data_IF_094099186672
#
_entry.id   IF_094099186672
#
_cell.length_a   1.000
_cell.length_b   1.000
_cell.length_c   1.000
_cell.angle_alpha   90.00
_cell.angle_beta   90.00
_cell.angle_gamma   90.00
#
_symmetry.space_group_name_H-M   'P 1'
#
loop_
_entity.id
_entity.type
_entity.pdbx_description
1 polymer ?
#
# COMPACT_ATOMS: atom_id res chain seq x y z
N UNK A 1 -52.35 -24.23 -10.74
CA UNK A 1 -50.92 -24.64 -11.14
C UNK A 1 -50.70 -23.91 -12.04
N UNK A 2 -49.98 -22.62 -12.76
CA UNK A 2 -49.03 -21.90 -11.64
C UNK A 2 -48.79 -20.73 -12.49
N UNK A 3 -48.35 -19.69 -12.76
CA UNK A 3 -48.02 -18.60 -12.95
C UNK A 3 -46.21 -18.53 -12.82
N UNK A 4 -45.44 -18.46 -14.28
CA UNK A 4 -43.61 -18.57 -13.96
C UNK A 4 -44.19 -16.85 -14.27
N UNK A 5 -43.24 -16.11 -13.08
CA UNK A 5 -42.82 -14.18 -13.02
C UNK A 5 -40.79 -14.44 -13.60
N UNK A 6 -40.79 -13.71 -14.17
CA UNK A 6 -39.80 -13.40 -15.05
C UNK A 6 -38.18 -13.63 -14.25
N UNK A 7 -37.48 -13.75 -14.86
CA UNK A 7 -35.78 -13.91 -14.70
C UNK A 7 -35.93 -12.44 -14.35
N UNK A 8 -35.26 -12.63 -12.74
CA UNK A 8 -34.37 -11.31 -12.24
C UNK A 8 -33.24 -12.01 -12.33
N UNK A 9 -32.25 -11.18 -13.13
CA UNK A 9 -30.82 -10.88 -13.11
C UNK A 9 -30.03 -10.40 -11.69
N UNK A 10 -30.02 -11.76 -11.04
CA UNK A 10 -28.78 -11.66 -9.89
C UNK A 10 -27.70 -11.20 -10.35
N UNK A 11 -27.34 -9.83 -10.19
CA UNK A 11 -25.96 -9.40 -10.47
C UNK A 11 -25.17 -10.26 -8.86
N UNK A 12 -24.50 -11.26 -9.24
CA UNK A 12 -23.38 -12.34 -7.97
C UNK A 12 -22.58 -10.73 -7.35
N UNK A 13 -22.13 -10.71 -5.83
CA UNK A 13 -22.10 -10.18 -5.41
C UNK A 13 -20.12 -10.41 -5.88
N UNK A 14 -19.77 -9.40 -6.46
CA UNK A 14 -18.51 -8.82 -6.88
C UNK A 14 -17.86 -9.33 -5.15
N UNK A 15 -17.33 -10.13 -5.05
CA UNK A 15 -15.76 -10.42 -4.10
C UNK A 15 -14.82 -9.04 -4.13
N UNK A 16 -15.62 -7.77 -3.85
CA UNK A 16 -14.84 -6.25 -3.77
C UNK A 16 -13.55 -6.22 -2.88
N UNK A 17 -13.52 -7.22 -1.87
CA UNK A 17 -12.42 -6.95 -1.07
C UNK A 17 -11.99 -8.34 -0.68
N UNK A 18 -11.60 -9.65 -1.42
CA UNK A 18 -10.91 -10.39 -1.38
C UNK A 18 -9.07 -10.07 -1.02
N UNK A 19 -8.78 -9.64 0.09
CA UNK A 19 -7.57 -9.97 0.61
C UNK A 19 -6.90 -8.93 0.05
N UNK A 20 -6.57 -7.81 -0.97
CA UNK A 20 -6.77 -6.89 -1.72
C UNK A 20 -6.09 -5.40 -0.69
N UNK A 21 -5.35 -5.18 -0.16
CA UNK A 21 -4.68 -4.09 1.00
C UNK A 21 -3.90 -2.91 0.16
N UNK A 22 -4.30 -1.76 -0.20
CA UNK A 22 -3.65 -1.32 -1.62
C UNK A 22 -4.06 0.65 -0.87
N UNK A 23 -3.34 1.43 -1.89
CA UNK A 23 -3.77 2.77 -1.84
C UNK A 23 -4.02 3.00 -3.20
N UNK A 24 -4.52 4.20 -3.28
CA UNK A 24 -5.39 4.90 -4.51
C UNK A 24 -4.13 5.79 -5.29
N UNK A 25 -4.72 5.72 -6.93
CA UNK A 25 -3.35 6.00 -7.63
C UNK A 25 -3.07 7.64 -7.46
N UNK A 26 -4.15 8.30 -6.37
CA UNK A 26 -4.00 9.62 -6.49
C UNK A 26 -2.94 9.99 -5.00
N UNK A 27 -3.02 8.81 -4.25
CA UNK A 27 -2.11 9.35 -3.11
C UNK A 27 -0.83 9.49 -3.23
N UNK A 28 -0.09 10.14 -2.12
CA UNK A 28 1.07 10.74 -2.31
C UNK A 28 2.14 10.15 -1.74
N UNK A 29 3.44 9.98 -1.95
CA UNK A 29 4.91 9.69 -1.41
C UNK A 29 5.95 10.70 -1.37
N UNK A 30 6.56 10.86 -0.23
CA UNK A 30 7.68 11.85 -0.35
C UNK A 30 9.42 11.13 -0.75
N UNK A 31 9.28 11.34 -1.84
CA UNK A 31 10.81 11.07 -2.13
C UNK A 31 12.57 11.24 -1.02
N UNK A 32 13.34 10.54 -1.09
CA UNK A 32 14.89 10.78 -0.61
C UNK A 32 15.37 12.63 -0.91
N UNK A 33 15.06 12.75 -2.13
CA UNK A 33 14.94 14.45 -2.87
C UNK A 33 14.20 15.26 -2.49
N UNK A 34 13.32 15.01 -1.63
CA UNK A 34 11.72 15.82 -1.11
C UNK A 34 10.79 15.83 -2.07
N UNK A 35 11.07 16.06 -3.40
CA UNK A 35 9.91 15.59 -4.28
C UNK A 35 8.78 14.95 -3.84
N UNK A 36 7.25 15.16 -4.08
CA UNK A 36 6.31 14.44 -4.25
C UNK A 36 5.83 13.80 -5.23
N UNK A 37 5.32 12.54 -5.03
CA UNK A 37 5.17 11.81 -6.17
C UNK A 37 3.62 11.19 -5.78
N UNK A 38 3.51 10.87 -6.86
CA UNK A 38 1.48 10.44 -7.02
C UNK A 38 2.15 8.48 -6.92
N UNK A 39 1.42 7.78 -6.20
CA UNK A 39 1.17 6.41 -5.96
C UNK A 39 1.41 5.73 -7.50
N UNK A 40 0.78 6.01 -8.56
CA UNK A 40 0.49 5.53 -10.22
C UNK A 40 1.92 5.80 -11.14
N UNK A 41 2.79 7.16 -10.40
CA UNK A 41 4.16 7.79 -10.94
C UNK A 41 5.17 6.84 -10.49
N UNK A 42 5.10 6.35 -9.05
CA UNK A 42 6.06 5.44 -8.38
C UNK A 42 6.77 4.32 -9.30
N UNK A 43 7.86 4.54 -9.25
CA UNK A 43 8.83 3.34 -10.12
C UNK A 43 9.63 2.52 -8.78
N UNK A 44 10.15 1.58 -9.18
CA UNK A 44 10.46 0.87 -8.69
C UNK A 44 12.40 1.69 -8.47
N UNK A 45 12.64 1.12 -7.26
CA UNK A 45 14.51 2.08 -6.93
C UNK A 45 14.08 3.89 -6.41
N UNK A 46 12.78 3.68 -6.37
CA UNK A 46 12.21 4.92 -5.80
C UNK A 46 12.38 5.18 -4.41
N UNK A 47 13.10 6.04 -3.73
CA UNK A 47 13.89 5.95 -2.18
C UNK A 47 12.03 6.52 -1.30
N UNK A 48 11.38 6.07 -0.74
CA UNK A 48 10.28 6.84 -0.06
C UNK A 48 10.77 7.11 1.07
N UNK A 49 9.74 7.83 1.76
CA UNK A 49 9.84 8.39 3.00
C UNK A 49 8.89 7.53 4.05
N UNK A 50 9.62 6.24 5.14
CA UNK A 50 9.26 5.21 6.02
C UNK A 50 9.48 5.58 7.09
N UNK A 51 9.70 6.64 7.64
CA UNK A 51 9.93 7.23 8.69
C UNK A 51 10.11 8.66 9.52
N UNK A 52 10.07 9.33 10.01
CA UNK A 52 10.73 10.52 10.33
C UNK A 52 12.21 11.12 9.92
N UNK A 53 12.74 9.96 9.97
CA UNK A 53 14.16 10.42 9.75
C UNK A 53 14.94 9.57 8.20
N UNK A 54 14.28 8.25 8.43
CA UNK A 54 14.73 7.30 7.01
C UNK A 54 13.66 7.24 5.72
N UNK A 55 14.47 7.08 4.64
CA UNK A 55 13.89 6.69 3.00
C UNK A 55 14.37 5.60 2.90
N UNK A 56 13.29 4.12 2.35
CA UNK A 56 13.80 3.21 1.51
C UNK A 56 13.30 2.93 0.43
N UNK A 57 14.53 1.97 -0.56
CA UNK A 57 14.06 1.50 -2.17
C UNK A 57 12.75 1.02 -1.98
N UNK A 58 11.80 1.62 -2.80
CA UNK A 58 10.64 0.62 -3.37
C UNK A 58 11.25 -0.65 -4.57
N UNK A 59 11.06 -1.61 -3.43
CA UNK A 59 11.56 -3.23 -4.56
C UNK A 59 10.73 -3.82 -5.02
N UNK A 60 9.41 -3.36 -4.74
CA UNK A 60 8.19 -4.42 -5.25
C UNK A 60 6.99 -3.60 -5.40
N UNK A 61 5.82 -4.34 -6.33
CA UNK A 61 4.12 -4.17 -5.92
C UNK A 61 3.84 -5.22 -5.62
N UNK A 62 2.98 -5.36 -4.74
CA UNK A 62 1.96 -6.86 -4.86
C UNK A 62 1.01 -6.48 -5.76
N UNK A 63 0.19 -5.06 -5.37
CA UNK A 63 -0.29 -4.86 -6.55
C UNK A 63 -0.28 -3.52 -7.39
N UNK A 64 -0.14 -3.43 -8.76
CA UNK A 64 -0.31 -1.98 -9.48
C UNK A 64 -1.01 -1.72 -10.54
N UNK A 65 -2.61 -1.91 -10.34
CA UNK A 65 -3.36 -1.62 -11.13
C UNK A 65 -3.99 0.08 -11.55
N UNK A 66 -3.64 0.76 -12.57
CA UNK A 66 -3.55 2.20 -12.70
C UNK A 66 -5.08 2.27 -13.11
N UNK A 67 -6.54 1.15 -13.38
CA UNK A 67 -7.23 1.13 -14.49
C UNK A 67 -8.27 1.04 -13.20
N UNK A 68 -9.49 1.17 -13.38
CA UNK A 68 -10.71 0.70 -12.06
C UNK A 68 -11.42 2.14 -11.41
N UNK A 69 -12.41 2.03 -10.85
CA UNK A 69 -12.58 2.32 -9.61
C UNK A 69 -12.78 1.16 -8.75
N UNK A 70 -12.31 1.75 -7.36
CA UNK A 70 -12.26 0.54 -6.18
C UNK A 70 -12.61 1.58 -4.90
N UNK A 71 -13.47 0.74 -3.87
CA UNK A 71 -13.94 1.20 -2.72
C UNK A 71 -12.72 1.41 -1.89
N UNK A 72 -12.56 2.45 -1.11
CA UNK A 72 -11.50 3.04 0.16
C UNK A 72 -12.25 3.63 1.03
N UNK A 73 -11.53 3.58 2.19
CA UNK A 73 -11.92 4.68 3.29
C UNK A 73 -11.07 5.56 3.25
N UNK A 74 -11.81 6.86 3.50
CA UNK A 74 -11.12 8.16 3.34
C UNK A 74 -11.08 8.25 5.15
N UNK A 75 -10.01 8.12 5.40
CA UNK A 75 -9.51 8.80 7.03
C UNK A 75 -8.87 10.05 7.27
N UNK A 76 -9.27 10.98 7.94
CA UNK A 76 -9.03 12.08 8.13
C UNK A 76 -8.17 12.19 9.72
N UNK A 77 -6.92 11.99 9.56
CA UNK A 77 -6.32 12.58 10.79
C UNK A 77 -5.88 13.78 10.92
N UNK A 78 -6.14 13.90 12.16
CA UNK A 78 -5.62 15.52 12.61
C UNK A 78 -4.54 15.46 13.57
N UNK A 79 -2.94 16.15 13.03
CA UNK A 79 -2.03 15.86 14.06
C UNK A 79 -2.05 16.49 15.51
N UNK A 80 -2.07 16.09 16.48
CA UNK A 80 -1.87 16.59 17.68
C UNK A 80 -0.85 17.68 17.40
N UNK A 81 -0.11 17.80 17.28
CA UNK A 81 1.01 19.07 17.73
C UNK A 81 1.06 19.70 16.44
N UNK A 82 0.83 19.54 15.26
CA UNK A 82 0.87 20.67 14.01
C UNK A 82 -0.73 21.28 13.92
N UNK A 83 -1.51 20.55 14.31
CA UNK A 83 -3.15 20.80 14.26
C UNK A 83 -3.63 20.49 12.14
N UNK A 84 -2.72 19.83 11.65
CA UNK A 84 -2.98 19.75 10.54
C UNK A 84 -4.34 18.35 10.46
N UNK A 85 -4.67 18.54 9.41
CA UNK A 85 -5.41 17.55 8.73
C UNK A 85 -5.26 16.85 7.61
N UNK A 86 -4.63 15.57 7.97
CA UNK A 86 -4.21 14.52 6.53
C UNK A 86 -5.19 14.13 6.45
N UNK A 87 -5.24 13.26 5.28
CA UNK A 87 -6.61 12.57 4.47
C UNK A 87 -5.87 11.47 3.81
N UNK A 88 -5.71 9.86 4.10
CA UNK A 88 -5.41 8.69 3.73
C UNK A 88 -6.65 8.19 2.71
N UNK A 89 -6.43 7.57 1.37
CA UNK A 89 -7.30 6.60 0.88
C UNK A 89 -6.81 5.55 0.96
N UNK A 90 -7.18 4.27 1.70
CA UNK A 90 -6.64 3.32 1.65
C UNK A 90 -7.71 2.30 2.24
N UNK A 91 -7.44 0.49 1.32
CA UNK A 91 -8.51 -0.33 1.48
C UNK A 91 -9.04 -0.62 2.88
N UNK A 92 -9.90 -0.99 3.10
CA UNK A 92 -10.34 -1.79 4.31
C UNK A 92 -9.16 -2.63 5.29
N UNK A 93 -8.67 -3.34 4.11
CA UNK A 93 -7.75 -5.05 4.56
C UNK A 93 -6.46 -4.34 5.02
N UNK A 94 -6.11 -2.55 4.96
CA UNK A 94 -4.59 -2.15 4.81
C UNK A 94 -4.04 -2.10 6.46
N UNK A 95 -2.71 -2.60 7.20
CA UNK A 95 -2.58 -1.95 7.77
C UNK A 95 -1.79 -0.99 8.26
N UNK A 96 -2.61 0.10 9.27
CA UNK A 96 -1.83 1.05 9.61
C UNK A 96 -1.40 1.27 11.21
N UNK A 97 -0.21 1.95 11.26
CA UNK A 97 0.73 1.95 12.79
C UNK A 97 0.16 2.93 13.53
N UNK A 98 -0.11 2.29 14.52
CA UNK A 98 -0.86 3.21 15.85
C UNK A 98 0.37 3.23 17.13
N UNK A 99 -0.26 3.63 18.07
CA UNK A 99 0.15 3.75 19.68
C UNK A 99 0.84 2.37 19.55
N UNK A 100 2.32 2.81 19.95
CA UNK A 100 3.19 1.70 20.62
C UNK A 100 3.78 0.86 19.10
N UNK A 101 3.85 1.30 17.97
CA UNK A 101 3.76 0.70 16.78
C UNK A 101 3.44 -0.75 16.55
N UNK A 102 1.71 -0.88 16.91
CA UNK A 102 1.01 -1.81 16.73
C UNK A 102 0.56 -1.60 15.49
N UNK A 103 -0.05 -2.46 15.18
CA UNK A 103 -0.89 -2.28 13.65
C UNK A 103 -2.77 -2.27 14.20
N UNK A 104 -3.08 -1.40 13.04
CA UNK A 104 -4.53 -1.35 13.22
C UNK A 104 -5.30 -1.86 11.82
N UNK A 105 -6.10 -2.71 10.83
CA UNK A 105 -6.65 -2.53 9.90
C UNK A 105 -7.31 -1.08 9.34
N UNK A 106 -7.26 -0.55 8.34
CA UNK A 106 -7.78 0.78 7.81
C UNK A 106 -9.09 -0.17 8.31
N UNK A 107 -10.03 -0.75 7.73
CA UNK A 107 -10.49 -1.48 8.54
C UNK A 107 -11.68 -1.23 9.82
N UNK A 108 -10.70 -1.05 10.92
CA UNK A 108 -11.17 -1.03 12.45
C UNK A 108 -10.84 0.44 12.67
N UNK A 109 -10.62 1.06 12.03
CA UNK A 109 -10.11 2.25 12.28
C UNK A 109 -11.50 3.18 12.70
N UNK A 110 -11.53 3.76 13.75
CA UNK A 110 -12.87 4.50 14.17
C UNK A 110 -12.68 6.31 14.18
N UNK A 111 -13.31 7.55 14.74
CA UNK A 111 -13.14 8.33 15.08
C UNK A 111 -12.84 8.18 16.66
N UNK A 112 -11.40 9.29 16.94
CA UNK A 112 -10.69 8.83 18.63
C UNK A 112 -9.34 8.29 18.32
N UNK A 113 -9.39 6.93 16.97
CA UNK A 113 -8.38 6.62 17.16
C UNK A 113 -7.18 7.25 16.80
N UNK A 114 -5.69 6.71 17.16
CA UNK A 114 -4.42 7.27 17.08
C UNK A 114 -3.52 6.87 16.22
N UNK A 115 -3.26 7.23 15.40
CA UNK A 115 -2.89 6.66 14.15
C UNK A 115 -1.37 7.88 13.98
N UNK A 116 0.07 7.59 13.43
CA UNK A 116 0.77 8.36 13.26
C UNK A 116 1.04 9.32 11.62
N UNK A 117 1.54 10.60 11.91
CA UNK A 117 2.03 11.82 10.76
C UNK A 117 2.93 11.57 11.36
N UNK A 118 4.15 11.92 10.00
CA UNK A 118 4.85 12.57 9.62
C UNK A 118 5.15 13.68 8.40
N UNK A 119 5.57 14.45 9.55
CA UNK A 119 5.84 16.19 9.13
C UNK A 119 7.67 16.31 8.76
N UNK A 120 7.83 17.22 8.59
CA UNK A 120 9.10 18.16 8.80
C UNK A 120 10.02 18.27 10.28
N UNK A 121 8.59 18.12 10.94
CA UNK A 121 8.90 18.39 12.71
C UNK A 121 9.30 17.06 12.91
N UNK A 122 8.89 16.00 12.75
CA UNK A 122 9.21 14.66 13.10
C UNK A 122 8.14 13.56 12.87
N UNK A 123 7.73 12.50 13.70
CA UNK A 123 6.85 11.82 13.77
C UNK A 123 5.82 11.99 14.78
N UNK A 124 4.37 12.34 14.77
CA UNK A 124 3.37 12.67 15.80
C UNK A 124 1.99 12.12 15.80
N UNK A 125 1.75 11.55 16.44
CA UNK A 125 0.28 10.78 17.39
C UNK A 125 -0.68 11.99 16.41
N UNK A 126 -1.86 11.71 15.23
CA UNK A 126 -2.78 12.33 14.97
C UNK A 126 -3.77 11.39 15.42
N UNK A 127 -4.70 11.77 15.89
CA UNK A 127 -6.32 11.70 16.12
C UNK A 127 -6.75 11.69 14.88
N UNK A 128 -7.84 10.57 14.77
CA UNK A 128 -8.78 10.07 13.47
C UNK A 128 -9.99 11.03 13.85
N UNK A 129 -9.91 11.94 13.10
CA UNK A 129 -11.23 12.82 13.57
C UNK A 129 -12.77 12.36 11.98
N UNK A 130 -12.39 11.96 11.42
CA UNK A 130 -13.13 11.91 10.44
C UNK A 130 -13.20 10.40 9.86
N UNK A 131 -13.99 9.34 8.98
CA UNK A 131 -13.64 8.04 8.32
C UNK A 131 -14.89 7.86 7.01
N UNK A 132 -14.84 8.36 6.14
CA UNK A 132 -15.84 8.05 5.45
C UNK A 132 -15.94 7.14 3.79
N UNK A 133 -16.75 6.55 3.57
CA UNK A 133 -16.07 6.00 2.23
C UNK A 133 -16.02 6.58 0.67
N UNK A 134 -15.02 5.93 0.05
CA UNK A 134 -15.02 6.77 -0.98
C UNK A 134 -14.68 6.08 -2.09
N UNK A 135 -15.23 6.22 -3.44
CA UNK A 135 -14.33 5.41 -4.61
C UNK A 135 -13.11 6.26 -5.67
N UNK A 136 -12.55 5.32 -5.51
CA UNK A 136 -11.35 6.01 -6.26
C UNK A 136 -10.09 5.31 -6.90
N UNK A 137 -9.06 5.73 -7.92
CA UNK A 137 -8.78 5.35 -9.62
C UNK A 137 -7.74 4.30 -8.49
N UNK A 138 -7.67 3.69 -9.49
CA UNK A 138 -6.56 2.57 -9.53
C UNK A 138 -6.53 1.83 -8.03
N UNK A 139 -5.34 1.20 -8.44
CA UNK A 139 -5.04 0.09 -6.59
C UNK A 139 -3.60 -0.14 -6.64
N UNK A 140 -2.49 0.10 -5.25
CA UNK A 140 -1.51 0.13 -5.66
C UNK A 140 -1.16 -0.12 -4.12
N UNK A 141 0.07 -1.31 -4.33
CA UNK A 141 0.26 -1.87 -3.12
C UNK A 141 2.10 -1.62 -3.24
N UNK A 142 2.79 -0.38 -3.02
CA UNK A 142 4.24 -1.25 -2.90
C UNK A 142 5.41 -1.23 -1.53
N UNK A 143 6.51 -2.11 -1.95
CA UNK A 143 6.86 -2.53 -0.83
C UNK A 143 8.33 -2.28 -0.70
N UNK A 144 8.56 -1.55 0.30
CA UNK A 144 9.77 -1.38 0.93
C UNK A 144 10.81 -2.30 1.40
N UNK A 145 12.19 -2.22 1.80
CA UNK A 145 13.07 -2.87 2.58
C UNK A 145 12.80 -2.31 3.64
N UNK A 146 11.89 -1.58 4.22
CA UNK A 146 11.88 -1.17 5.53
C UNK A 146 10.28 -2.19 5.88
N UNK A 147 9.06 -2.37 5.33
CA UNK A 147 8.01 -2.33 5.50
C UNK A 147 7.12 -1.89 5.89
N UNK A 148 7.91 -0.57 5.98
CA UNK A 148 6.74 0.57 6.13
C UNK A 148 6.54 1.95 5.23
N UNK A 149 5.84 2.48 4.82
CA UNK A 149 5.67 3.68 4.05
C UNK A 149 4.88 4.50 4.79
N UNK A 150 4.91 6.29 4.39
CA UNK A 150 4.28 6.97 5.05
C UNK A 150 3.59 7.70 3.09
N UNK A 151 2.34 7.92 3.47
CA UNK A 151 1.62 7.97 2.19
C UNK A 151 0.73 9.18 3.03
N UNK A 152 0.84 10.23 2.25
CA UNK A 152 -0.15 11.37 2.09
C UNK A 152 0.20 12.40 4.05
N UNK A 153 1.36 11.66 4.48
CA UNK A 153 1.86 12.09 5.67
C UNK A 153 1.54 11.56 6.92
N UNK A 154 0.47 9.97 6.37
CA UNK A 154 0.60 9.17 7.34
C UNK A 154 0.97 7.74 7.94
N UNK A 155 1.56 7.51 8.29
CA UNK A 155 2.55 5.98 8.75
C UNK A 155 1.44 5.03 8.39
N UNK A 156 2.12 4.12 7.11
CA UNK A 156 1.41 3.06 7.54
C UNK A 156 2.40 1.79 7.17
N UNK A 157 1.57 0.50 7.03
CA UNK A 157 2.77 -0.80 6.84
C UNK A 157 2.65 -1.15 5.43
N UNK A 158 3.97 -1.74 4.62
CA UNK A 158 3.40 -2.49 3.82
C UNK A 158 2.14 -3.94 3.54
N UNK A 159 1.86 -4.13 4.94
CA UNK A 159 1.30 -5.83 4.51
C UNK A 159 -0.05 -5.42 4.90
N UNK A 160 -0.65 -6.61 4.84
CA UNK A 160 -1.86 -6.38 4.32
C UNK A 160 -2.70 -7.93 5.47
N UNK A 161 -4.22 -8.00 6.01
CA UNK A 161 -4.89 -8.89 6.22
C UNK A 161 -4.32 -10.48 5.74
N UNK A 162 -4.26 -10.57 4.49
CA UNK A 162 -3.66 -11.42 3.66
C UNK A 162 -2.51 -12.05 4.08
N UNK A 163 -1.42 -11.46 4.40
CA UNK A 163 -0.03 -11.84 5.14
C UNK A 163 0.64 -11.11 6.21
N UNK A 164 0.09 -11.84 7.60
CA UNK A 164 0.58 -11.54 8.96
C UNK A 164 1.87 -10.95 9.03
N UNK A 165 2.40 -10.34 9.04
CA UNK A 165 3.83 -9.05 9.35
C UNK A 165 4.80 -10.46 9.65
N UNK A 166 4.44 -11.34 10.48
CA UNK A 166 5.37 -12.22 11.46
C UNK A 166 5.49 -13.12 9.81
N UNK A 167 4.86 -13.36 9.51
CA UNK A 167 4.97 -14.54 7.89
C UNK A 167 5.63 -14.07 6.92
N UNK A 168 5.63 -12.18 6.70
CA UNK A 168 6.27 -11.70 5.26
C UNK A 168 7.10 -10.94 5.75
N UNK A 169 8.10 -10.77 7.08
CA UNK A 169 9.69 -10.61 7.42
C UNK A 169 10.07 -11.89 6.81
N UNK A 170 9.89 -12.85 7.51
CA UNK A 170 10.59 -14.67 7.07
C UNK A 170 10.81 -14.75 5.47
N UNK A 171 9.83 -14.74 5.47
CA UNK A 171 9.41 -15.32 3.79
C UNK A 171 10.38 -13.98 2.80
N UNK A 172 10.14 -12.98 2.96
CA UNK A 172 11.30 -11.89 2.29
C UNK A 172 12.21 -11.28 2.80
N UNK A 173 12.84 -11.74 3.74
CA UNK A 173 14.44 -11.56 4.59
C UNK A 173 15.50 -12.07 3.32
N UNK A 174 15.28 -13.15 2.51
CA UNK A 174 16.02 -13.83 1.84
C UNK A 174 15.78 -12.63 0.19
N UNK A 175 15.18 -12.14 -0.12
CA UNK A 175 14.59 -11.13 -1.00
C UNK A 175 15.29 -9.67 -0.66
N UNK A 176 15.00 -9.50 0.56
CA UNK A 176 15.69 -8.31 1.37
C UNK A 176 17.17 -7.97 1.26
N UNK A 177 17.95 -9.16 2.02
CA UNK A 177 19.19 -9.24 1.82
C UNK A 177 19.58 -9.55 0.82
N UNK A 178 18.99 -9.70 -0.43
CA UNK A 178 19.63 -10.36 -1.84
C UNK A 178 19.53 -8.82 -2.50
N UNK A 179 18.34 -7.91 -2.25
CA UNK A 179 18.53 -7.07 -3.46
C UNK A 179 19.62 -5.77 -2.18
N UNK A 180 19.95 -5.43 -0.69
CA UNK A 180 20.27 -4.49 0.01
C UNK A 180 21.24 -5.12 -0.46
N UNK A 181 22.33 -6.12 -0.78
CA UNK A 181 23.46 -6.79 -1.19
C UNK A 181 24.19 -5.94 -2.71
N UNK A 182 22.53 -6.24 -3.68
CA UNK A 182 23.23 -5.84 -4.76
C UNK A 182 22.95 -4.08 -4.96
N UNK A 183 22.16 -3.46 -3.82
CA UNK A 183 22.29 -1.92 -3.78
C UNK A 183 23.36 -1.18 -4.04
N UNK A 184 24.46 -2.01 -3.58
CA UNK A 184 26.17 -1.11 -3.70
C UNK A 184 27.15 -1.49 -4.58
N UNK A 185 26.29 -2.16 -5.89
CA UNK A 185 27.63 -2.03 -6.38
C UNK A 185 26.53 -2.29 -8.18
N UNK A 186 27.34 -2.11 -9.29
CA UNK A 186 26.67 -2.03 -10.67
C UNK A 186 26.24 -1.08 -10.74
N UNK A 187 26.37 -0.22 -11.26
CA UNK A 187 25.79 0.82 -12.58
C UNK A 187 25.72 -0.41 -13.90
N UNK A 188 24.98 -0.44 -14.46
CA UNK A 188 24.53 -1.28 -15.51
C UNK A 188 24.11 -2.38 -16.04
N UNK A 189 23.09 -2.73 -16.75
CA UNK A 189 22.84 -3.56 -17.47
C UNK A 189 21.41 -4.32 -16.83
N UNK A 190 20.45 -4.08 -18.15
CA UNK A 190 19.32 -5.16 -18.07
C UNK A 190 18.03 -5.29 -17.35
N UNK A 191 17.01 -4.88 -18.00
CA UNK A 191 15.52 -4.91 -17.60
C UNK A 191 14.97 -6.03 -17.37
N UNK A 192 14.78 -6.36 -16.08
CA UNK A 192 14.02 -7.09 -15.26
C UNK A 192 12.10 -6.75 -15.64
N UNK A 193 11.50 -7.30 -15.96
CA UNK A 193 10.21 -7.28 -15.95
C UNK A 193 9.22 -8.37 -15.70
N UNK A 194 8.73 -8.20 -14.34
CA UNK A 194 8.01 -9.32 -13.77
C UNK A 194 6.17 -9.70 -14.30
N UNK A 195 5.84 -10.40 -14.89
CA UNK A 195 4.58 -10.40 -15.36
C UNK A 195 4.09 -11.60 -14.66
N UNK A 196 2.58 -11.23 -13.67
CA UNK A 196 1.95 -11.74 -13.37
C UNK A 196 0.71 -12.35 -14.39
N UNK A 197 0.91 -13.98 -14.26
CA UNK A 197 -0.06 -14.76 -15.28
C UNK A 197 -1.21 -14.36 -14.48
N UNK A 198 -2.52 -13.69 -14.41
CA UNK A 198 -3.35 -13.92 -13.15
C UNK A 198 -4.90 -15.16 -13.38
N UNK A 199 -4.00 -16.25 -14.09
CA UNK A 199 -5.10 -17.24 -13.94
C UNK A 199 -4.32 -18.65 -13.24
N UNK A 200 -3.66 -18.28 -12.25
CA UNK A 200 -3.30 -19.99 -11.57
C UNK A 200 -2.39 -19.15 -10.24
N UNK A 201 -2.29 -18.35 -9.66
CA UNK A 201 -1.44 -18.17 -8.57
C UNK A 201 0.39 -18.77 -8.49
N UNK A 202 0.49 -19.16 -9.61
CA UNK A 202 1.86 -20.02 -9.72
C UNK A 202 3.22 -19.10 -10.17
N UNK A 203 4.46 -18.77 -9.69
CA UNK A 203 5.34 -18.47 -10.23
C UNK A 203 5.96 -18.86 -10.82
N UNK A 204 6.24 -18.76 -11.91
CA UNK A 204 7.25 -18.81 -13.01
C UNK A 204 8.21 -17.80 -13.32
N UNK A 205 9.28 -18.41 -13.20
CA UNK A 205 11.18 -17.76 -13.67
C UNK A 205 10.78 -17.96 -15.25
N UNK A 206 10.30 -17.00 -16.12
CA UNK A 206 10.86 -17.49 -17.61
C UNK A 206 11.55 -16.11 -17.77
N UNK A 207 12.90 -17.18 -18.08
CA UNK A 207 14.20 -16.98 -18.78
C UNK A 207 14.14 -16.58 -20.45
N UNK A 208 13.58 -15.52 -20.96
CA UNK A 208 13.96 -15.57 -22.15
C UNK A 208 15.18 -14.99 -22.78
N UNK A 209 15.68 -16.09 -22.84
CA UNK A 209 16.80 -16.11 -23.82
C UNK A 209 16.99 -15.65 -25.06
N UNK A 210 17.92 -15.12 -25.69
CA UNK A 210 17.20 -14.55 -27.41
C UNK A 210 18.32 -15.68 -28.25
N UNK A 211 17.27 -16.52 -28.42
CA UNK A 211 18.09 -16.75 -29.83
C UNK A 211 17.18 -15.86 -31.22
#
# INVERSE_FOLDING_TARGET
SGPYPSADGSASPSCSDCGRACFAADSIVERSDGSLVRMDQLQLGDYIRVSATEFAPVFGFSHRDPRGLYEFRRIGAKDLRTQAIFYLQVSESHYLVTRKQSLILAGDVEPGSVLYTVTSTGLHEAEVVSVDHVRSQGLFNPHTADGRLVVNGILASCYTRAVPPCLAHSLLLPVRSLFASFGQGFGGLEKWEFVVDAKNDAWRMLISGNA
#
